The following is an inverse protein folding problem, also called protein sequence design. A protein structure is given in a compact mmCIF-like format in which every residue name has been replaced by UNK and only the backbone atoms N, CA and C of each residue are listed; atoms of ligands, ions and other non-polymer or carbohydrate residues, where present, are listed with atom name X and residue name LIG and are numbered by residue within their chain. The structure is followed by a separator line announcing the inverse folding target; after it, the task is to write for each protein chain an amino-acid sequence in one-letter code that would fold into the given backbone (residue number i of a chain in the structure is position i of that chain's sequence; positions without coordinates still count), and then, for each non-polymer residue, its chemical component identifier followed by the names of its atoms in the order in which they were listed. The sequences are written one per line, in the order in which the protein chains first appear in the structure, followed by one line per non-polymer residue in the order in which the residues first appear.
data_IF_477712019537
#
_entry.id   IF_477712019537
#
_cell.length_a   1.000
_cell.length_b   1.000
_cell.length_c   1.000
_cell.angle_alpha   90.00
_cell.angle_beta   90.00
_cell.angle_gamma   90.00
#
_symmetry.space_group_name_H-M   'P 1'
#
loop_
_entity.id
_entity.type
_entity.pdbx_description
1 polymer ?
#
# COMPACT_ATOMS: atom_id res chain seq x y z
N UNK A 1 -55.07 3.10 28.12
CA UNK A 1 -54.25 4.24 27.60
C UNK A 1 -52.85 3.03 27.49
N UNK A 2 -52.53 2.18 27.79
CA UNK A 2 -51.25 1.16 27.42
C UNK A 2 -50.92 0.37 25.82
N UNK A 3 -52.31 0.38 25.35
CA UNK A 3 -52.15 -0.52 24.40
C UNK A 3 -51.42 -0.17 23.25
N UNK A 4 -52.18 0.95 23.09
CA UNK A 4 -51.10 2.08 21.83
C UNK A 4 -49.86 2.27 21.77
N UNK A 5 -49.25 2.29 22.93
CA UNK A 5 -47.81 2.43 23.29
C UNK A 5 -47.00 1.75 22.80
N UNK A 6 -47.25 0.26 23.41
CA UNK A 6 -47.01 -1.31 22.52
C UNK A 6 -46.64 -1.37 21.45
N UNK A 7 -47.83 -1.02 20.64
CA UNK A 7 -48.21 -1.09 19.17
C UNK A 7 -46.95 0.09 18.56
N UNK A 8 -46.76 1.16 19.16
CA UNK A 8 -45.69 1.87 18.30
C UNK A 8 -44.43 1.75 18.52
N UNK A 9 -44.16 1.03 19.56
CA UNK A 9 -42.26 0.47 20.06
C UNK A 9 -42.39 -0.84 19.29
N UNK A 10 -43.40 -1.44 18.98
CA UNK A 10 -42.75 -2.66 17.90
C UNK A 10 -43.00 -2.21 16.10
N UNK A 11 -43.82 -1.20 16.15
CA UNK A 11 -43.85 -0.60 15.05
C UNK A 11 -42.28 0.15 14.56
N UNK A 12 -41.86 0.51 15.67
CA UNK A 12 -40.30 1.00 15.65
C UNK A 12 -39.52 0.46 15.70
N UNK A 13 -39.21 -0.70 16.44
CA UNK A 13 -38.38 -2.07 16.66
C UNK A 13 -38.57 -2.79 15.00
N UNK A 14 -39.63 -3.02 14.69
CA UNK A 14 -39.79 -3.49 13.15
C UNK A 14 -38.96 -2.45 12.15
N UNK A 15 -39.01 -0.93 12.40
CA UNK A 15 -38.96 0.08 11.42
C UNK A 15 -37.17 -0.05 11.66
N UNK A 16 -36.37 -0.09 12.72
CA UNK A 16 -35.40 -0.28 13.41
C UNK A 16 -34.48 -1.39 12.82
N UNK A 17 -35.41 -2.61 12.68
CA UNK A 17 -34.86 -4.09 12.10
C UNK A 17 -35.24 -3.92 10.37
N UNK A 18 -36.22 -3.13 9.59
CA UNK A 18 -35.78 -2.99 8.30
C UNK A 18 -34.84 -2.05 8.19
N UNK A 19 -34.35 -0.91 8.52
CA UNK A 19 -33.21 -0.16 8.80
C UNK A 19 -31.73 -0.99 8.34
N UNK A 20 -31.82 -2.16 9.91
CA UNK A 20 -30.95 -2.80 9.33
C UNK A 20 -30.42 -3.74 8.80
N UNK A 21 -31.75 -3.92 7.27
CA UNK A 21 -31.28 -4.96 6.35
C UNK A 21 -30.60 -4.11 5.01
N UNK A 22 -30.88 -2.62 4.89
CA UNK A 22 -30.97 -1.44 4.26
C UNK A 22 -29.04 -1.78 4.46
N UNK A 23 -28.80 -1.82 6.14
CA UNK A 23 -26.67 -1.36 5.98
C UNK A 23 -26.58 -3.02 5.86
N UNK A 24 -26.78 -3.87 4.87
CA UNK A 24 -26.15 -5.62 4.86
C UNK A 24 -26.04 -5.49 3.48
N UNK A 25 -25.67 -4.60 2.50
CA UNK A 25 -25.30 -4.79 1.03
C UNK A 25 -23.94 -3.95 0.23
N UNK A 26 -23.26 -3.86 1.09
CA UNK A 26 -21.90 -3.23 0.63
C UNK A 26 -20.76 -4.59 0.53
N UNK A 27 -21.18 -5.00 -0.48
CA UNK A 27 -20.18 -6.03 -0.69
C UNK A 27 -19.13 -6.30 -0.09
N UNK A 28 -18.79 -6.59 1.13
CA UNK A 28 -17.88 -6.60 2.04
C UNK A 28 -16.60 -7.40 1.59
N UNK A 29 -15.88 -7.25 0.15
CA UNK A 29 -14.82 -8.42 -0.71
C UNK A 29 -13.93 -9.03 0.52
N UNK A 30 -13.94 -8.14 1.68
CA UNK A 30 -12.48 -8.73 2.90
C UNK A 30 -13.30 -9.97 3.22
N UNK A 31 -15.00 -10.14 2.92
CA UNK A 31 -15.91 -11.56 4.14
C UNK A 31 -15.24 -12.52 2.80
N UNK A 32 -16.06 -11.83 1.49
CA UNK A 32 -15.67 -12.77 0.44
C UNK A 32 -14.82 -13.50 0.23
N UNK A 33 -13.71 -12.82 0.72
CA UNK A 33 -12.22 -13.15 0.22
C UNK A 33 -12.10 -14.33 0.87
N UNK A 34 -12.21 -14.25 2.49
CA UNK A 34 -12.25 -15.04 3.52
C UNK A 34 -13.03 -16.42 3.23
N UNK A 35 -13.98 -16.49 2.81
CA UNK A 35 -14.76 -17.74 2.31
C UNK A 35 -13.91 -18.57 1.01
N UNK A 36 -13.67 -17.92 0.25
CA UNK A 36 -13.52 -18.63 -0.98
C UNK A 36 -12.00 -19.27 -1.27
N UNK A 37 -11.22 -19.53 -0.22
CA UNK A 37 -9.89 -20.08 -0.01
C UNK A 37 -8.48 -19.62 -0.10
N UNK A 38 -8.69 -18.95 -1.64
CA UNK A 38 -7.45 -18.75 -2.58
C UNK A 38 -7.90 -17.09 -3.10
N UNK A 39 -7.13 -16.47 -2.72
CA UNK A 39 -7.20 -14.90 -3.41
C UNK A 39 -6.78 -15.01 -4.71
N UNK A 40 -7.31 -14.12 -5.45
CA UNK A 40 -7.42 -14.06 -7.09
C UNK A 40 -6.47 -12.73 -7.53
N UNK A 41 -6.45 -12.20 -8.64
CA UNK A 41 -5.46 -11.07 -9.23
C UNK A 41 -6.48 -9.76 -8.60
N UNK A 42 -7.58 -10.11 -9.32
CA UNK A 42 -8.65 -9.45 -9.11
C UNK A 42 -8.87 -8.64 -7.31
N UNK A 43 -9.04 -9.33 -7.03
CA UNK A 43 -8.80 -9.39 -5.09
C UNK A 43 -7.49 -8.73 -5.00
N UNK A 44 -6.52 -8.97 -5.32
CA UNK A 44 -5.00 -8.32 -4.68
C UNK A 44 -5.21 -6.93 -5.76
N UNK A 45 -5.46 -6.83 -6.78
CA UNK A 45 -6.13 -5.41 -7.61
C UNK A 45 -6.46 -4.69 -6.69
N UNK A 46 -7.81 -4.77 -6.49
CA UNK A 46 -9.01 -4.10 -5.37
C UNK A 46 -8.37 -3.76 -4.62
N UNK A 47 -7.61 -4.67 -3.60
CA UNK A 47 -7.39 -4.43 -2.56
C UNK A 47 -5.87 -3.51 -2.37
N UNK A 48 -5.46 -3.52 -3.52
CA UNK A 48 -4.04 -2.56 -4.05
C UNK A 48 -4.56 -1.08 -3.91
N UNK A 49 -5.75 -1.12 -5.21
CA UNK A 49 -6.64 0.09 -5.16
C UNK A 49 -7.04 0.92 -4.21
N UNK A 50 -7.11 0.86 -3.26
CA UNK A 50 -7.63 1.21 -1.91
C UNK A 50 -6.66 2.76 -1.83
N UNK A 51 -5.15 1.77 -1.57
CA UNK A 51 -3.77 2.96 -1.13
C UNK A 51 -3.47 3.64 -2.55
N UNK A 52 -3.95 3.00 -3.49
CA UNK A 52 -3.52 3.65 -4.81
C UNK A 52 -4.75 5.21 -5.30
N UNK A 53 -5.58 5.49 -4.52
CA UNK A 53 -6.70 5.97 -4.51
C UNK A 53 -6.73 6.05 -6.03
N UNK A 54 -7.39 4.84 -6.12
CA UNK A 54 -8.34 4.31 -7.29
C UNK A 54 -9.82 3.82 -6.93
N UNK A 55 -11.26 4.44 -7.51
CA UNK A 55 -12.39 3.87 -7.06
C UNK A 55 -12.28 2.67 -7.52
N UNK A 56 -11.95 1.47 -7.38
CA UNK A 56 -12.23 0.35 -7.80
C UNK A 56 -13.69 -0.45 -7.78
N UNK A 57 -14.79 0.36 -6.48
CA UNK A 57 -15.96 -0.49 -6.57
C UNK A 57 -17.16 -0.62 -7.65
N UNK A 58 -16.76 0.56 -8.46
CA UNK A 58 -17.74 0.80 -9.24
C UNK A 58 -17.06 0.91 -11.08
N UNK A 59 -15.43 -0.45 -10.85
CA UNK A 59 -14.69 -0.42 -12.25
C UNK A 59 -15.15 -1.88 -12.20
N UNK A 60 -14.89 -2.15 -13.42
CA UNK A 60 -14.70 -3.57 -13.90
C UNK A 60 -13.39 -4.10 -13.84
N UNK A 61 -12.88 -4.73 -13.41
CA UNK A 61 -11.29 -5.81 -13.03
C UNK A 61 -10.40 -5.03 -14.23
N UNK A 62 -10.99 -4.89 -15.50
CA UNK A 62 -10.07 -4.10 -16.54
C UNK A 62 -9.84 -3.10 -16.58
N UNK A 63 -11.00 -2.14 -15.80
CA UNK A 63 -10.73 -0.77 -15.85
C UNK A 63 -9.69 -0.48 -14.73
N UNK A 64 -10.10 -0.97 -13.23
CA UNK A 64 -9.08 -0.97 -12.18
C UNK A 64 -7.69 -1.66 -12.86
N UNK A 65 -7.31 -2.85 -13.47
CA UNK A 65 -5.97 -3.15 -14.66
C UNK A 65 -5.51 -1.64 -15.12
N UNK A 66 -6.58 -1.11 -15.69
CA UNK A 66 -5.81 0.26 -16.52
C UNK A 66 -5.60 1.24 -16.23
N UNK A 67 -6.03 1.78 -14.83
CA UNK A 67 -5.82 2.73 -14.33
C UNK A 67 -4.35 2.10 -13.34
N UNK A 68 -4.40 1.39 -12.58
CA UNK A 68 -3.14 0.69 -11.99
C UNK A 68 -1.99 0.81 -13.30
N UNK A 69 -2.39 0.33 -14.19
CA UNK A 69 -0.75 0.19 -15.19
C UNK A 69 -0.67 1.95 -15.37
N UNK A 70 -1.35 2.60 -15.80
CA UNK A 70 -1.02 4.69 -15.50
C UNK A 70 -0.59 4.64 -14.59
N UNK A 71 -1.27 4.61 -13.22
CA UNK A 71 -0.27 5.03 -12.18
C UNK A 71 1.25 4.11 -11.84
N UNK A 72 1.41 3.12 -12.96
CA UNK A 72 2.89 2.14 -12.96
C UNK A 72 3.01 1.44 -11.55
N UNK A 73 1.44 0.77 -11.25
CA UNK A 73 1.52 0.29 -9.71
C UNK A 73 1.77 -1.31 -10.21
N UNK A 74 1.28 -1.55 -11.43
CA UNK A 74 1.41 -3.03 -12.06
C UNK A 74 2.12 -2.69 -13.47
N UNK A 75 2.69 -3.95 -13.67
CA UNK A 75 3.68 -4.12 -15.10
C UNK A 75 2.71 -3.63 -16.47
N UNK A 76 3.53 -2.71 -17.26
CA UNK A 76 2.84 -2.52 -18.41
C UNK A 76 2.65 -3.74 -19.23
N UNK A 77 3.59 -4.39 -19.31
CA UNK A 77 3.28 -5.89 -20.11
C UNK A 77 2.56 -7.45 -19.75
N UNK A 78 2.57 -6.68 -18.54
CA UNK A 78 1.65 -7.98 -17.44
C UNK A 78 0.43 -8.58 -18.10
N UNK A 79 0.58 -9.35 -18.16
CA UNK A 79 -0.83 -9.74 -18.83
C UNK A 79 -1.80 -10.80 -18.00
N UNK A 80 -3.12 -9.64 -18.02
CA UNK A 80 -3.59 -10.19 -16.28
C UNK A 80 -5.30 -11.38 -16.84
N UNK A 81 -5.31 -12.34 -16.21
CA UNK A 81 -6.77 -12.81 -15.89
C UNK A 81 -7.09 -12.84 -14.69
N UNK A 82 -8.79 -12.62 -14.00
CA UNK A 82 -9.06 -12.01 -13.00
C UNK A 82 -9.06 -13.03 -11.92
N UNK A 83 -9.19 -14.20 -12.17
CA UNK A 83 -9.42 -15.26 -11.60
C UNK A 83 -8.04 -16.37 -10.88
N UNK A 84 -6.63 -15.89 -12.02
CA UNK A 84 -5.41 -16.51 -11.32
C UNK A 84 -5.18 -16.42 -9.89
N UNK A 85 -4.63 -17.09 -9.58
CA UNK A 85 -4.43 -16.94 -7.81
C UNK A 85 -3.05 -15.88 -7.68
N UNK A 86 -3.33 -15.20 -6.72
CA UNK A 86 -2.87 -14.47 -6.47
C UNK A 86 -1.31 -14.70 -5.46
N UNK A 87 -0.26 -14.17 -6.24
CA UNK A 87 1.15 -14.91 -5.27
C UNK A 87 1.46 -13.56 -4.06
N UNK A 88 2.24 -14.02 -3.50
CA UNK A 88 3.02 -13.04 -2.12
C UNK A 88 3.52 -12.19 -2.75
N UNK A 89 4.86 -12.86 -3.94
CA UNK A 89 5.59 -12.27 -4.78
C UNK A 89 4.83 -10.94 -5.74
N UNK A 90 3.77 -11.39 -6.02
CA UNK A 90 2.94 -10.31 -6.62
C UNK A 90 2.00 -9.10 -6.19
N UNK A 91 1.33 -9.40 -4.68
CA UNK A 91 0.94 -8.76 -3.90
C UNK A 91 1.99 -7.62 -3.63
N UNK A 92 3.33 -8.07 -3.09
CA UNK A 92 4.17 -7.51 -2.63
C UNK A 92 4.72 -6.23 -3.75
N UNK A 93 4.61 -6.81 -4.81
CA UNK A 93 5.45 -6.01 -5.58
C UNK A 93 4.47 -4.65 -5.88
N UNK A 94 3.09 -5.15 -5.99
CA UNK A 94 1.85 -3.97 -6.19
C UNK A 94 2.22 -2.63 -4.35
N UNK A 95 1.84 -3.40 -3.50
CA UNK A 95 1.90 -2.55 -2.21
C UNK A 95 3.34 -2.09 -2.27
N UNK A 96 4.37 -2.71 -2.59
CA UNK A 96 6.02 -1.47 -2.84
C UNK A 96 5.93 -0.12 -3.79
N UNK A 97 5.20 -0.33 -4.83
CA UNK A 97 4.88 0.24 -5.70
C UNK A 97 3.98 1.87 -4.98
N UNK A 98 3.07 1.38 -4.35
CA UNK A 98 2.20 2.10 -3.64
C UNK A 98 3.00 3.02 -2.84
N UNK A 99 3.07 2.38 -1.75
CA UNK A 99 4.13 2.67 -0.46
C UNK A 99 5.76 3.36 -1.22
N UNK A 100 6.35 3.44 -2.01
CA UNK A 100 7.00 3.70 -2.66
C UNK A 100 8.12 3.74 -1.82
N UNK A 101 8.48 2.44 -1.21
CA UNK A 101 9.32 1.99 0.07
C UNK A 101 10.70 2.19 -0.41
N UNK A 102 11.10 3.00 0.63
CA UNK A 102 12.56 3.69 0.41
C UNK A 102 13.87 2.79 1.35
N UNK A 103 14.73 2.71 0.70
CA UNK A 103 15.81 2.15 1.55
C UNK A 103 15.70 0.50 1.91
N UNK A 104 16.58 0.10 2.84
CA UNK A 104 16.96 -1.83 2.45
C UNK A 104 17.43 -1.80 1.59
N UNK A 105 18.01 -3.66 2.28
CA UNK A 105 18.66 -4.22 1.94
C UNK A 105 18.55 -4.27 0.10
N UNK A 106 17.37 -4.68 -0.25
CA UNK A 106 17.65 -4.73 -1.88
C UNK A 106 17.23 -3.82 -2.53
N UNK A 107 16.94 -2.52 -1.83
CA UNK A 107 16.93 -1.75 -2.72
C UNK A 107 18.81 -1.02 -2.83
N UNK A 108 19.03 -0.82 -1.85
CA UNK A 108 20.77 -0.61 -2.05
C UNK A 108 21.15 -1.36 -3.01
N UNK A 109 20.84 -2.91 -2.91
CA UNK A 109 22.03 -3.66 -4.17
C UNK A 109 21.10 -2.91 -5.63
N UNK A 110 20.00 -3.09 -5.59
CA UNK A 110 19.60 -2.60 -6.69
C UNK A 110 20.26 -0.77 -7.12
N UNK A 111 20.11 -0.18 -6.16
CA UNK A 111 20.74 1.02 -6.59
C UNK A 111 22.22 1.15 -6.74
N UNK A 112 22.78 0.48 -6.11
CA UNK A 112 24.44 0.11 -6.39
C UNK A 112 24.71 -0.37 -8.03
N UNK A 113 23.77 -1.78 -8.07
CA UNK A 113 23.81 -2.76 -9.79
C UNK A 113 23.21 -1.38 -10.58
N UNK A 114 22.11 -0.37 -10.48
CA UNK A 114 22.06 0.34 -11.54
C UNK A 114 23.25 1.45 -11.48
N UNK A 115 23.60 2.03 -10.41
CA UNK A 115 25.33 2.86 -10.64
C UNK A 115 26.28 2.17 -11.12
N UNK A 116 26.42 1.15 -11.20
CA UNK A 116 27.63 0.48 -11.69
C UNK A 116 27.27 0.22 -13.35
N UNK A 117 25.94 -0.25 -13.53
CA UNK A 117 25.33 -0.28 -15.27
C UNK A 117 25.32 1.14 -16.15
N UNK A 118 25.48 2.22 -15.00
CA UNK A 118 25.42 3.47 -15.34
C UNK A 118 27.10 3.74 -15.94
N UNK A 119 28.00 3.40 -14.92
CA UNK A 119 28.75 3.34 -15.01
C UNK A 119 30.16 3.01 -16.50
N UNK A 120 29.12 1.43 -16.81
CA UNK A 120 29.64 0.62 -17.84
C UNK A 120 29.05 1.50 -19.29
N UNK A 121 28.11 1.86 -19.34
CA UNK A 121 27.13 2.30 -20.41
C UNK A 121 27.88 3.80 -20.62
N UNK A 122 28.42 4.40 -19.58
CA UNK A 122 28.88 5.34 -19.75
C UNK A 122 30.16 5.67 -20.79
N UNK A 123 31.05 4.34 -20.18
CA UNK A 123 32.38 3.95 -20.36
C UNK A 123 32.43 3.38 -21.96
N UNK A 124 31.16 2.27 -22.40
CA UNK A 124 30.98 1.78 -23.42
C UNK A 124 30.27 2.10 -24.50
N UNK A 125 30.09 3.98 -24.28
CA UNK A 125 29.33 4.71 -24.98
C UNK A 125 27.80 4.02 -25.83
N UNK A 126 27.39 2.85 -25.15
CA UNK A 126 26.11 2.50 -25.32
C UNK A 126 24.79 3.28 -25.21
N UNK A 127 24.11 3.72 -26.29
CA UNK A 127 23.20 4.87 -26.32
C UNK A 127 22.09 3.99 -25.49
N UNK A 128 21.54 5.23 -24.22
CA UNK A 128 20.49 4.41 -23.74
C UNK A 128 19.13 3.82 -24.33
N UNK A 129 19.07 2.87 -24.27
CA UNK A 129 17.80 2.26 -24.76
C UNK A 129 17.30 1.03 -25.47
N UNK A 130 18.69 0.14 -25.54
CA UNK A 130 18.25 -1.73 -25.58
C UNK A 130 19.13 -2.84 -24.94
N UNK A 131 20.38 -2.00 -24.38
CA UNK A 131 21.34 -3.35 -23.74
C UNK A 131 21.42 -3.36 -22.81
N UNK A 132 21.01 -2.46 -21.53
CA UNK A 132 21.22 -2.09 -20.06
C UNK A 132 20.03 -3.66 -19.50
N UNK A 133 20.79 -4.53 -18.75
CA UNK A 133 19.93 -5.56 -18.23
C UNK A 133 19.34 -3.94 -17.03
N UNK A 134 17.84 -4.83 -17.00
CA UNK A 134 16.52 -4.64 -16.24
C UNK A 134 16.67 -4.52 -14.99
N UNK A 135 17.97 -4.11 -14.49
CA UNK A 135 17.99 -4.51 -13.12
C UNK A 135 16.82 -3.20 -11.92
N UNK A 136 15.53 -3.88 -12.01
CA UNK A 136 14.58 -3.09 -11.80
C UNK A 136 14.20 -4.01 -10.21
N UNK A 137 13.32 -3.36 -9.77
CA UNK A 137 12.39 -3.89 -8.67
C UNK A 137 11.35 -4.58 -9.37
N UNK A 138 11.65 -6.30 -9.11
CA UNK A 138 10.58 -7.14 -9.38
C UNK A 138 10.15 -8.05 -8.41
N UNK A 139 9.17 -9.00 -8.37
CA UNK A 139 8.45 -9.71 -7.57
C UNK A 139 9.50 -10.09 -6.49
N UNK A 140 10.28 -10.12 -6.76
CA UNK A 140 11.20 -11.34 -6.04
C UNK A 140 11.67 -10.70 -5.16
N UNK A 141 12.32 -8.86 -5.51
CA UNK A 141 12.92 -8.53 -4.89
C UNK A 141 11.93 -7.48 -4.03
N UNK A 142 10.85 -7.30 -4.67
CA UNK A 142 9.70 -6.26 -3.53
C UNK A 142 9.57 -7.06 -2.48
N UNK A 143 8.96 -8.38 -2.44
CA UNK A 143 8.74 -9.59 -1.58
C UNK A 143 10.74 -9.06 -0.25
N UNK A 144 11.69 -9.54 -0.92
CA UNK A 144 12.01 -9.65 0.01
C UNK A 144 12.90 -8.44 0.95
N UNK A 145 12.61 -6.94 0.31
CA UNK A 145 12.32 -5.85 0.85
C UNK A 145 11.08 -5.45 1.83
N UNK A 146 9.60 -6.28 1.53
CA UNK A 146 8.70 -6.32 2.92
C UNK A 146 8.71 -7.15 3.63
N UNK A 147 10.21 -8.31 3.68
CA UNK A 147 10.25 -9.54 4.40
C UNK A 147 11.32 -8.90 5.28
N UNK A 148 12.18 -8.20 4.90
CA UNK A 148 13.12 -7.72 5.80
C UNK A 148 12.62 -6.41 6.52
N UNK A 149 11.32 -5.10 5.95
CA UNK A 149 10.99 -4.72 6.90
C UNK A 149 9.96 -5.25 8.07
N UNK A 150 9.46 -6.49 7.64
CA UNK A 150 8.57 -6.97 9.12
C UNK A 150 7.26 -7.20 8.42
N UNK A 151 6.82 -6.40 7.24
CA UNK A 151 5.55 -6.39 6.32
C UNK A 151 4.87 -7.34 6.30
N UNK A 152 5.98 -8.34 6.02
CA UNK A 152 5.49 -9.71 5.26
C UNK A 152 5.99 -10.79 5.95
N UNK A 153 5.04 -11.92 6.32
CA UNK A 153 5.75 -12.75 7.03
C UNK A 153 6.34 -13.76 6.44
N UNK A 154 7.28 -14.81 6.65
CA UNK A 154 8.55 -15.63 5.86
C UNK A 154 7.37 -16.22 5.32
N UNK A 155 8.46 -16.86 4.19
CA UNK A 155 7.70 -17.75 3.18
C UNK A 155 8.08 -17.74 1.76
N UNK A 156 7.72 -18.56 0.55
CA UNK A 156 8.63 -18.69 -0.27
C UNK A 156 7.34 -17.41 -1.30
N UNK A 157 7.90 -16.37 -2.02
CA UNK A 157 7.28 -15.88 -3.25
C UNK A 157 6.18 -16.18 -4.29
N UNK A 158 6.44 -16.89 -4.95
CA UNK A 158 5.42 -18.20 -5.33
C UNK A 158 4.33 -18.86 -4.95
N UNK A 159 4.18 -18.74 -3.66
CA UNK A 159 3.17 -19.17 -2.77
C UNK A 159 2.11 -18.20 -3.20
N UNK A 160 0.57 -18.79 -3.50
CA UNK A 160 -0.51 -18.56 -3.06
C UNK A 160 -0.83 -18.37 -1.85
N UNK A 161 -1.43 -16.61 -2.02
CA UNK A 161 -1.99 -16.23 -1.13
C UNK A 161 -3.57 -16.61 -0.69
N UNK A 162 -4.11 -17.15 0.67
CA UNK A 162 -5.60 -17.11 0.88
C UNK A 162 -5.80 -15.54 1.04
N UNK A 163 -7.29 -15.54 1.44
CA UNK A 163 -7.91 -14.50 1.73
C UNK A 163 -7.37 -13.80 3.08
N UNK A 164 -7.28 -14.49 3.92
CA UNK A 164 -7.11 -14.04 5.08
C UNK A 164 -5.58 -13.78 4.87
N UNK A 165 -4.50 -14.22 4.35
CA UNK A 165 -3.03 -13.38 4.27
C UNK A 165 -3.37 -12.26 3.21
N UNK A 166 -4.14 -12.07 2.73
CA UNK A 166 -4.49 -11.25 1.78
C UNK A 166 -4.96 -9.50 2.68
N UNK A 167 -6.24 -10.09 3.70
CA UNK A 167 -6.12 -9.43 4.74
C UNK A 167 -5.33 -8.43 5.27
N UNK A 168 -4.49 -9.60 6.31
CA UNK A 168 -3.33 -9.65 6.84
C UNK A 168 -2.00 -9.08 6.13
N UNK A 169 -2.05 -8.30 4.85
CA UNK A 169 -1.17 -8.35 4.15
C UNK A 169 -1.48 -6.68 4.15
N UNK A 170 -2.36 -6.17 3.47
CA UNK A 170 -3.54 -5.41 3.57
C UNK A 170 -3.30 -4.33 4.79
N UNK A 171 -3.78 -5.11 5.58
CA UNK A 171 -3.20 -4.37 7.08
C UNK A 171 -1.82 -3.94 7.52
N UNK A 172 -1.40 -4.78 7.32
CA UNK A 172 0.27 -5.12 7.95
C UNK A 172 0.75 -3.16 6.90
N UNK A 173 0.10 -3.36 5.90
CA UNK A 173 0.79 -1.79 4.64
C UNK A 173 0.30 -0.97 5.07
N UNK A 174 -1.04 -0.79 5.87
CA UNK A 174 -1.70 0.30 6.17
C UNK A 174 -1.09 0.84 7.66
N UNK A 175 -0.57 -0.23 8.11
CA UNK A 175 0.33 0.34 9.15
C UNK A 175 1.27 0.23 9.43
N UNK A 176 1.96 0.36 8.45
CA UNK A 176 3.61 0.60 7.77
C UNK A 176 3.22 1.61 7.28
N UNK A 177 2.41 2.21 6.24
CA UNK A 177 2.30 3.57 6.18
C UNK A 177 1.92 4.70 7.05
N UNK A 178 0.96 4.71 7.57
CA UNK A 178 0.89 4.99 9.52
C UNK A 178 2.09 5.48 10.46
N UNK A 179 2.78 4.50 10.09
CA UNK A 179 3.99 4.84 10.94
C UNK A 179 5.03 5.05 10.11
N UNK A 180 5.09 5.46 8.69
CA UNK A 180 6.03 6.56 8.04
C UNK A 180 5.71 7.62 8.32
N UNK A 181 4.48 8.11 7.97
CA UNK A 181 3.96 9.36 8.52
C UNK A 181 4.08 9.98 9.60
N UNK A 182 3.86 9.05 10.90
CA UNK A 182 4.20 9.51 12.47
C UNK A 182 5.69 10.17 12.19
N UNK A 183 6.56 8.98 11.78
CA UNK A 183 7.98 9.60 11.58
C UNK A 183 8.52 10.75 10.76
N UNK A 184 7.88 10.97 9.91
CA UNK A 184 7.72 12.25 9.27
C UNK A 184 7.49 13.28 9.80
N UNK A 185 6.31 13.40 10.47
CA UNK A 185 5.73 14.12 11.67
C UNK A 185 7.03 14.50 12.72
N UNK A 186 7.26 13.56 13.66
CA UNK A 186 8.32 13.65 14.15
C UNK A 186 9.32 14.41 13.54
N UNK A 187 9.92 13.89 12.75
CA UNK A 187 11.06 14.42 12.07
C UNK A 187 11.72 15.63 11.69
N UNK A 188 10.31 16.33 11.02
CA UNK A 188 9.44 17.88 11.35
C UNK A 188 9.76 18.44 12.26
N UNK A 189 8.83 18.23 13.67
CA UNK A 189 8.80 18.64 14.70
C UNK A 189 10.09 18.98 15.37
N UNK A 190 11.14 17.81 15.66
CA UNK A 190 12.46 17.70 15.85
C UNK A 190 13.36 18.73 15.18
N UNK A 191 12.70 19.19 13.77
CA UNK A 191 13.65 20.09 13.09
C UNK A 191 13.53 21.54 13.41
N UNK A 192 12.11 21.51 13.64
CA UNK A 192 11.32 23.16 14.03
C UNK A 192 12.23 23.37 15.18
N UNK A 193 11.70 22.66 16.35
CA UNK A 193 12.56 22.97 17.43
C UNK A 193 14.26 22.86 17.74
N UNK A 194 14.53 22.25 16.90
CA UNK A 194 16.00 22.63 16.46
C UNK A 194 16.71 24.03 15.82
N UNK A 195 15.95 24.33 14.62
CA UNK A 195 15.91 25.60 14.69
C UNK A 195 15.28 26.84 15.28
N UNK A 196 14.46 26.77 16.04
CA UNK A 196 14.14 27.23 17.19
C UNK A 196 14.92 27.83 18.20
N UNK A 197 14.98 26.63 18.69
CA UNK A 197 17.26 26.73 19.69
C UNK A 197 18.29 27.46 18.89
N UNK A 198 18.22 27.40 17.80
CA UNK A 198 19.18 28.12 17.17
C UNK A 198 19.29 29.74 16.77
N UNK A 199 17.76 29.66 16.88
CA UNK A 199 17.54 31.65 16.38
C UNK A 199 17.34 31.92 18.42
N UNK A 200 17.39 31.58 19.00
CA UNK A 200 16.89 31.75 20.71
C UNK A 200 18.56 32.14 21.20
N UNK A 201 19.58 31.25 20.32
CA UNK A 201 20.82 31.67 21.10
C UNK A 201 21.54 32.34 20.27
N UNK A 202 21.41 32.99 19.24
CA UNK A 202 21.49 34.22 18.26
C UNK A 202 20.84 35.21 18.33
N UNK A 203 20.31 35.80 19.31
CA UNK A 203 19.80 36.91 19.87
C UNK A 203 20.79 37.51 20.94
N UNK A 204 21.12 38.60 20.48
CA UNK A 204 22.15 39.05 21.80
C UNK A 204 21.79 39.47 22.51
N UNK A 205 22.20 39.43 23.75
CA UNK A 205 21.85 39.37 25.50
C UNK A 205 21.69 41.11 24.98
N UNK A 206 20.78 41.68 25.18
CA UNK A 206 20.43 43.08 26.19
C UNK A 206 21.45 43.54 27.22
N UNK A 207 22.65 44.17 26.84
CA UNK A 207 23.48 44.63 27.67
C UNK A 207 22.06 45.54 28.11
N UNK A 208 22.00 45.42 29.29
CA UNK A 208 21.28 46.00 29.78
C UNK A 208 22.48 47.47 30.61
N UNK A 209 22.88 48.64 29.80
CA UNK A 209 23.54 49.71 30.12
C UNK A 209 22.83 50.70 31.39
N UNK A 210 22.77 49.87 32.51
CA UNK A 210 22.60 51.12 34.16
C UNK A 210 23.27 52.14 34.07
#
# INVERSE_FOLDING_TARGET
MFIRRHKIFLYLLLLLLLQCKVVSASDNIYRDLVDRGIATYEDGCRAISYFANVSSETMTFEEVVVELKEKGIIGKRWKYEAEKPLTRGVISYMACKVVKMKGGLTMRVIAAANSFANLISRTLKIKNGKGLPDIGMGKRYAYLEFRHKGVVPDGHNKTYLTGHDLLALVYRVEQYIKAEEREKKQKKAERAKKEQKKLEKSKPEEIDEL
#
